data_IF_396756039792
#
_entry.id   IF_396756039792
#
_cell.length_a   1.000
_cell.length_b   1.000
_cell.length_c   1.000
_cell.angle_alpha   90.00
_cell.angle_beta   90.00
_cell.angle_gamma   90.00
#
_symmetry.space_group_name_H-M   'P 1'
#
loop_
_entity.id
_entity.type
_entity.pdbx_description
1 polymer ?
#
# COMPACT_ATOMS: atom_id res chain seq x y z
N UNK A 1 19.40 -4.55 -5.93
CA UNK A 1 18.43 -4.92 -7.60
C UNK A 1 16.86 -4.30 -7.24
N UNK A 2 16.82 -3.22 -8.10
CA UNK A 2 15.28 -2.90 -8.20
C UNK A 2 14.38 -4.23 -8.99
N UNK A 3 13.15 -4.34 -7.90
CA UNK A 3 12.22 -5.31 -8.52
C UNK A 3 11.14 -4.48 -9.44
N UNK A 4 10.69 -5.27 -10.49
CA UNK A 4 9.66 -4.42 -11.64
C UNK A 4 8.44 -4.40 -10.37
N UNK A 5 8.29 -5.42 -9.33
CA UNK A 5 6.83 -5.21 -8.75
C UNK A 5 6.51 -3.84 -8.07
N UNK A 6 5.61 -3.43 -8.27
CA UNK A 6 4.97 -2.63 -6.72
C UNK A 6 4.23 -3.37 -5.69
N UNK A 7 4.94 -1.98 -4.63
CA UNK A 7 4.68 -2.86 -3.88
C UNK A 7 3.75 -2.04 -2.63
N UNK A 8 2.62 -2.76 -2.19
CA UNK A 8 1.26 -2.30 -1.79
C UNK A 8 1.04 -2.83 -0.55
N UNK A 9 1.39 -1.73 0.46
CA UNK A 9 1.20 -2.04 1.83
C UNK A 9 -0.35 -1.74 2.44
N UNK A 10 -0.91 -3.41 3.29
CA UNK A 10 -2.57 -2.53 3.23
C UNK A 10 -1.75 -1.67 5.29
N UNK A 11 -2.88 -0.95 5.57
CA UNK A 11 -3.17 -0.35 6.82
C UNK A 11 -3.13 -0.91 8.06
N UNK A 12 -3.49 -2.47 8.05
CA UNK A 12 -3.15 -3.49 8.85
C UNK A 12 -2.98 -4.64 8.69
N UNK A 13 -3.36 -5.77 9.10
CA UNK A 13 -3.24 -7.11 8.72
C UNK A 13 -4.14 -7.61 8.13
N UNK A 14 -4.21 -8.76 7.21
CA UNK A 14 -5.11 -9.14 6.16
C UNK A 14 -6.82 -9.30 7.34
N UNK A 15 -7.67 -8.47 6.68
CA UNK A 15 -9.03 -8.33 7.02
C UNK A 15 -10.17 -8.25 5.77
N UNK A 16 -11.07 -8.75 6.77
CA UNK A 16 -12.46 -9.34 5.06
C UNK A 16 -12.63 -7.56 4.28
N UNK A 17 -12.57 -6.38 4.70
CA UNK A 17 -12.64 -5.28 3.58
C UNK A 17 -11.10 -5.12 2.69
N UNK A 18 -10.35 -5.62 3.02
CA UNK A 18 -9.03 -5.95 1.75
C UNK A 18 -9.42 -7.23 0.79
N UNK A 19 -10.51 -7.98 1.14
CA UNK A 19 -11.29 -8.82 0.03
C UNK A 19 -10.96 -8.39 -1.57
N UNK A 20 -10.97 -7.25 -2.18
CA UNK A 20 -11.05 -7.09 -2.84
C UNK A 20 -9.59 -6.83 -3.55
N UNK A 21 -8.51 -6.35 -3.14
CA UNK A 21 -6.85 -6.36 -3.33
C UNK A 21 -6.61 -7.79 -3.53
N UNK A 22 -7.22 -8.38 -2.50
CA UNK A 22 -6.41 -9.93 -2.93
C UNK A 22 -7.38 -10.92 -3.88
N UNK A 23 -8.80 -10.52 -3.98
CA UNK A 23 -9.54 -10.74 -5.35
C UNK A 23 -8.63 -10.41 -6.44
N UNK A 24 -8.29 -9.28 -6.81
CA UNK A 24 -8.09 -8.65 -7.68
C UNK A 24 -6.45 -9.73 -8.19
N UNK A 25 -6.04 -9.98 -7.20
CA UNK A 25 -4.46 -10.69 -7.43
C UNK A 25 -5.15 -12.47 -7.86
N UNK A 26 -6.07 -12.63 -7.15
CA UNK A 26 -6.07 -14.08 -7.65
C UNK A 26 -6.52 -14.13 -8.81
N UNK A 27 -7.92 -13.12 -9.20
CA UNK A 27 -8.29 -12.75 -10.41
C UNK A 27 -7.67 -12.79 -11.68
N UNK A 28 -5.95 -12.63 -11.07
CA UNK A 28 -5.08 -11.87 -12.42
C UNK A 28 -5.70 -10.91 -13.21
N UNK A 29 -6.20 -9.49 -12.05
CA UNK A 29 -6.53 -8.60 -13.15
C UNK A 29 -5.68 -7.51 -12.83
N UNK A 30 -4.42 -7.85 -12.13
CA UNK A 30 -2.80 -7.11 -11.96
C UNK A 30 -2.53 -7.10 -13.42
N UNK A 31 -1.90 -9.14 -13.75
CA UNK A 31 -1.70 -9.04 -14.61
C UNK A 31 -2.11 -9.03 -15.77
N UNK A 32 -3.23 -9.09 -16.20
CA UNK A 32 -4.45 -8.72 -17.18
C UNK A 32 -4.11 -7.27 -17.93
N UNK A 33 -3.64 -6.21 -16.74
CA UNK A 33 -3.13 -4.76 -17.03
C UNK A 33 -1.31 -4.70 -17.17
N UNK A 34 -0.84 -5.70 -17.26
CA UNK A 34 0.41 -5.63 -16.77
C UNK A 34 1.16 -5.16 -15.68
N UNK A 35 0.85 -5.60 -14.91
CA UNK A 35 0.90 -4.82 -13.73
C UNK A 35 1.31 -6.00 -12.23
N UNK A 36 2.98 -5.87 -11.66
CA UNK A 36 2.74 -6.94 -11.02
C UNK A 36 3.24 -6.04 -9.56
N UNK A 37 2.10 -6.84 -8.97
CA UNK A 37 1.77 -6.50 -7.34
C UNK A 37 2.62 -7.50 -6.49
N UNK A 38 3.73 -6.50 -5.47
CA UNK A 38 3.66 -7.41 -3.77
C UNK A 38 2.80 -6.77 -2.88
N UNK A 39 1.77 -7.36 -1.81
CA UNK A 39 1.01 -7.27 -1.29
C UNK A 39 1.83 -7.83 0.62
N UNK A 40 2.01 -6.59 0.95
CA UNK A 40 2.44 -6.11 2.12
C UNK A 40 1.39 -6.05 3.12
N UNK A 41 2.00 -6.73 4.70
CA UNK A 41 0.85 -6.42 6.01
C UNK A 41 1.86 -5.84 6.23
N UNK A 42 1.16 -4.72 7.45
CA UNK A 42 2.43 -4.24 8.52
C UNK A 42 2.72 -5.08 9.96
N UNK A 43 3.42 -4.63 10.55
CA UNK A 43 3.61 -4.95 11.97
C UNK A 43 3.28 -4.68 12.67
N UNK A 44 3.65 -3.01 12.39
CA UNK A 44 2.33 -1.99 13.41
C UNK A 44 1.71 -1.13 12.49
N UNK A 45 0.36 -0.91 12.63
CA UNK A 45 -0.31 -0.27 11.78
C UNK A 45 0.44 1.69 11.72
N UNK A 46 0.46 2.00 12.41
CA UNK A 46 1.32 2.94 12.72
C UNK A 46 2.57 3.57 11.54
N UNK A 47 2.92 2.27 11.54
CA UNK A 47 4.75 2.71 10.32
C UNK A 47 4.09 2.89 9.47
N UNK A 48 2.85 2.70 8.62
CA UNK A 48 2.26 2.26 7.41
C UNK A 48 2.42 3.89 6.67
N UNK A 49 2.56 4.48 7.67
CA UNK A 49 2.91 6.28 6.32
C UNK A 49 4.04 7.06 6.54
N UNK A 50 4.91 6.52 7.71
CA UNK A 50 6.28 6.86 7.31
C UNK A 50 7.13 5.83 6.41
N UNK A 51 6.73 4.37 6.23
CA UNK A 51 7.22 3.65 5.38
C UNK A 51 7.08 4.42 3.51
N UNK A 52 5.45 4.68 3.55
CA UNK A 52 5.32 4.73 2.31
C UNK A 52 5.59 6.32 1.84
N UNK A 53 5.44 7.21 2.86
CA UNK A 53 6.15 8.25 2.58
C UNK A 53 8.01 8.47 2.35
N UNK A 54 8.45 7.40 2.75
CA UNK A 54 9.83 7.60 2.50
C UNK A 54 11.00 6.78 1.16
N UNK A 55 8.97 6.25 0.66
CA UNK A 55 9.72 5.57 -0.74
C UNK A 55 9.83 3.90 -0.49
N UNK A 56 9.91 3.78 1.02
CA UNK A 56 10.60 2.07 1.23
C UNK A 56 9.60 1.36 0.42
N UNK A 57 8.01 1.76 0.41
CA UNK A 57 7.07 1.02 -0.03
C UNK A 57 6.25 2.50 -1.17
N UNK A 58 5.64 1.37 -2.47
CA UNK A 58 5.34 2.36 -3.51
C UNK A 58 4.03 3.00 -3.48
N UNK A 59 3.08 1.61 -2.56
CA UNK A 59 1.43 2.76 -1.91
C UNK A 59 1.12 1.73 -0.83
N UNK A 60 -0.02 1.98 -0.58
CA UNK A 60 -0.97 1.77 0.47
C UNK A 60 -2.14 2.17 0.62
N UNK A 61 -2.56 1.43 1.72
CA UNK A 61 -3.89 2.17 2.33
C UNK A 61 -3.57 2.49 3.73
N UNK A 62 -4.61 3.60 4.12
CA UNK A 62 -4.69 4.37 5.22
C UNK A 62 -6.00 5.50 5.46
N UNK A 63 -6.22 5.21 6.75
CA UNK A 63 -7.36 6.03 6.87
C UNK A 63 -7.11 7.26 7.07
N UNK A 64 -8.46 8.42 6.27
CA UNK A 64 -8.46 9.81 6.05
C UNK A 64 -8.23 10.61 7.10
N UNK A 65 -8.05 10.06 8.37
CA UNK A 65 -7.78 10.85 9.65
C UNK A 65 -6.02 11.17 9.50
N UNK A 66 -5.31 10.51 8.81
CA UNK A 66 -3.78 11.01 8.50
C UNK A 66 -3.33 11.85 7.57
N UNK A 67 -4.56 12.72 7.45
CA UNK A 67 -4.35 14.17 6.59
C UNK A 67 -3.18 14.82 7.11
N UNK A 68 -1.92 14.80 6.83
CA UNK A 68 -0.92 16.25 7.62
C UNK A 68 -1.10 17.12 6.36
N UNK A 69 -1.26 18.48 6.71
CA UNK A 69 -1.57 19.65 6.41
C UNK A 69 -0.39 20.04 6.73
N UNK A 70 0.58 20.82 5.90
CA UNK A 70 1.70 21.42 6.28
C UNK A 70 1.19 22.84 5.47
N UNK A 71 1.81 23.57 6.47
CA UNK A 71 1.29 25.20 5.54
C UNK A 71 3.14 25.36 5.11
N UNK A 72 3.11 25.87 4.15
CA UNK A 72 4.47 26.36 3.82
C UNK A 72 5.10 26.83 4.61
N UNK A 73 6.30 27.15 5.05
CA UNK A 73 7.24 28.32 6.33
C UNK A 73 7.47 29.68 5.11
N UNK A 74 7.23 29.75 4.14
CA UNK A 74 7.19 31.24 3.30
C UNK A 74 6.89 32.17 4.26
#
# INVERSE_FOLDING_TARGET
MSTDKITFLTNWHATPYHAPLYLAQSKGFFAAEGIKVALLEPNDPSDVTEIIGSGSVNMGFKAMIHTLAVRDPT
#
